data_IF_158452197598
#
_entry.id   IF_158452197598
#
_cell.length_a   1.000
_cell.length_b   1.000
_cell.length_c   1.000
_cell.angle_alpha   90.00
_cell.angle_beta   90.00
_cell.angle_gamma   90.00
#
_symmetry.space_group_name_H-M   'P 1'
#
loop_
_entity.id
_entity.type
_entity.pdbx_description
1 polymer ?
#
# COMPACT_ATOMS: atom_id res chain seq x y z
N UNK A 1 47.88 26.31 -24.36
CA UNK A 1 46.47 24.86 -24.59
C UNK A 1 46.11 23.76 -23.50
N UNK A 2 47.23 23.47 -22.84
CA UNK A 2 47.46 22.14 -22.71
C UNK A 2 46.47 21.73 -20.69
N UNK A 3 46.68 22.75 -20.39
CA UNK A 3 45.93 22.84 -18.89
C UNK A 3 44.15 23.15 -18.56
N UNK A 4 44.12 24.01 -19.47
CA UNK A 4 42.68 24.01 -19.86
C UNK A 4 41.61 22.58 -20.65
N UNK A 5 42.38 22.08 -21.72
CA UNK A 5 42.00 21.09 -21.90
C UNK A 5 41.92 19.87 -20.98
N UNK A 6 42.80 19.87 -20.05
CA UNK A 6 42.95 18.73 -19.13
C UNK A 6 42.23 18.82 -17.92
N UNK A 7 41.84 20.53 -17.55
CA UNK A 7 40.55 20.68 -16.77
C UNK A 7 39.14 20.45 -17.21
N UNK A 8 39.06 20.24 -18.42
CA UNK A 8 37.75 20.14 -19.15
C UNK A 8 37.35 18.78 -18.89
N UNK A 9 38.47 17.95 -19.48
CA UNK A 9 38.22 16.63 -19.44
C UNK A 9 38.25 16.06 -18.10
N UNK A 10 38.67 16.51 -17.07
CA UNK A 10 38.79 15.83 -15.65
C UNK A 10 36.84 16.42 -15.54
N UNK A 11 36.49 17.19 -15.54
CA UNK A 11 35.06 17.72 -15.16
C UNK A 11 34.06 17.08 -15.68
N UNK A 12 34.26 16.90 -17.07
CA UNK A 12 33.33 16.46 -18.05
C UNK A 12 33.15 14.62 -17.04
N UNK A 13 34.57 14.05 -16.98
CA UNK A 13 34.67 12.83 -16.17
C UNK A 13 33.68 12.46 -15.25
N UNK A 14 33.87 13.79 -14.18
CA UNK A 14 33.36 13.83 -13.08
C UNK A 14 31.71 14.11 -13.09
N UNK A 15 31.39 14.68 -13.95
CA UNK A 15 29.62 14.83 -14.32
C UNK A 15 29.30 13.93 -14.58
N UNK A 16 30.04 12.86 -15.65
CA UNK A 16 29.49 11.75 -16.19
C UNK A 16 29.64 10.71 -14.78
N UNK A 17 30.65 10.29 -13.83
CA UNK A 17 30.16 9.39 -13.04
C UNK A 17 28.99 9.91 -12.01
N UNK A 18 29.44 11.53 -11.53
CA UNK A 18 27.72 11.66 -10.75
C UNK A 18 26.34 11.67 -11.47
N UNK A 19 26.34 11.87 -12.72
CA UNK A 19 25.02 11.82 -13.56
C UNK A 19 24.59 10.31 -13.49
N UNK A 20 25.80 9.04 -13.32
CA UNK A 20 25.23 7.60 -13.52
C UNK A 20 24.77 7.14 -12.29
N UNK A 21 25.30 7.77 -10.96
CA UNK A 21 25.55 7.78 -9.99
C UNK A 21 23.99 7.90 -8.99
N UNK A 22 23.76 9.19 -9.51
CA UNK A 22 22.18 9.55 -9.45
C UNK A 22 21.31 8.87 -10.12
N UNK A 23 21.31 8.25 -11.49
CA UNK A 23 20.46 7.50 -11.76
C UNK A 23 20.47 6.03 -11.37
N UNK A 24 21.61 5.72 -10.54
CA UNK A 24 21.42 4.10 -10.02
C UNK A 24 20.49 4.44 -9.06
N UNK A 25 21.26 5.62 -8.27
CA UNK A 25 20.28 5.60 -7.05
C UNK A 25 18.89 6.01 -7.04
N UNK A 26 18.34 6.84 -7.98
CA UNK A 26 17.36 7.19 -8.26
C UNK A 26 16.41 6.01 -8.56
N UNK A 27 17.23 4.81 -9.41
CA UNK A 27 16.28 3.60 -9.84
C UNK A 27 16.10 2.58 -8.41
N UNK A 28 17.58 2.32 -7.64
CA UNK A 28 17.54 1.66 -6.22
C UNK A 28 16.15 1.76 -5.48
N UNK A 29 16.08 3.03 -5.47
CA UNK A 29 14.52 4.13 -4.78
C UNK A 29 13.24 3.60 -5.39
N UNK A 30 12.89 3.46 -6.93
CA UNK A 30 12.20 2.91 -8.02
C UNK A 30 12.00 1.52 -7.50
N UNK A 31 12.86 0.72 -7.29
CA UNK A 31 12.97 -0.93 -7.09
C UNK A 31 12.11 -1.82 -5.75
N UNK A 32 12.87 -0.48 -5.13
CA UNK A 32 11.84 -0.69 -3.48
C UNK A 32 10.83 -0.20 -3.66
N UNK A 33 10.12 0.68 -4.13
CA UNK A 33 9.10 1.34 -3.67
C UNK A 33 8.01 0.31 -4.33
N UNK A 34 8.67 -0.47 -5.46
CA UNK A 34 8.00 -1.52 -6.42
C UNK A 34 7.34 -2.41 -5.87
N UNK A 35 8.26 -2.82 -4.69
CA UNK A 35 7.78 -3.96 -3.50
C UNK A 35 6.97 -3.25 -2.70
N UNK A 36 5.39 -3.63 -3.15
CA UNK A 36 4.56 -2.86 -2.12
C UNK A 36 3.95 -3.59 -1.08
N UNK A 37 4.92 -3.39 0.07
CA UNK A 37 4.07 -4.12 1.28
C UNK A 37 2.89 -3.60 1.92
N UNK A 38 2.07 -2.91 0.99
CA UNK A 38 1.22 -2.05 1.14
C UNK A 38 0.05 -1.95 0.32
N UNK A 39 -0.11 -2.81 -0.85
CA UNK A 39 -1.01 -2.71 -1.48
C UNK A 39 -1.47 -3.84 -0.97
N UNK A 40 -2.62 -3.43 -0.04
CA UNK A 40 -4.35 -4.19 -0.01
C UNK A 40 -4.79 -4.59 -1.08
N UNK A 41 -5.23 -5.55 -1.96
CA UNK A 41 -5.62 -5.56 -2.63
C UNK A 41 -6.98 -5.21 -2.44
N UNK A 42 -7.90 -4.74 -3.49
CA UNK A 42 -9.54 -4.42 -3.39
C UNK A 42 -10.05 -5.66 -3.20
N UNK A 43 -9.12 -6.52 -4.35
CA UNK A 43 -9.90 -7.85 -4.56
C UNK A 43 -9.96 -8.52 -3.36
N UNK A 44 -8.98 -8.48 -2.24
CA UNK A 44 -8.88 -9.54 -1.10
C UNK A 44 -9.55 -8.79 0.04
N UNK A 45 -10.11 -7.52 -0.03
CA UNK A 45 -10.59 -6.45 0.79
C UNK A 45 -12.06 -7.29 0.34
N UNK A 46 -12.19 -6.63 -0.78
CA UNK A 46 -13.44 -7.18 -1.19
C UNK A 46 -14.08 -8.49 -0.68
N UNK A 47 -13.24 -9.48 -0.96
CA UNK A 47 -13.41 -10.73 -0.81
C UNK A 47 -14.04 -11.48 1.02
N UNK A 48 -12.88 -10.17 1.76
CA UNK A 48 -13.08 -10.57 3.11
C UNK A 48 -14.21 -9.82 3.42
N UNK A 49 -14.68 -8.80 2.87
CA UNK A 49 -15.84 -8.00 2.90
C UNK A 49 -17.04 -8.93 3.23
N UNK A 50 -16.97 -10.13 1.35
CA UNK A 50 -17.94 -10.86 1.44
C UNK A 50 -18.27 -11.61 2.60
N UNK A 51 -16.91 -12.38 2.65
CA UNK A 51 -17.02 -13.47 3.73
C UNK A 51 -17.55 -13.11 5.45
N UNK A 52 -17.27 -11.77 5.75
CA UNK A 52 -17.90 -11.14 6.66
C UNK A 52 -19.46 -11.08 6.50
N UNK A 53 -19.92 -10.56 5.44
CA UNK A 53 -21.51 -10.64 5.57
C UNK A 53 -22.22 -11.76 5.35
N UNK A 54 -21.71 -13.18 5.18
CA UNK A 54 -21.71 -14.62 5.46
C UNK A 54 -22.30 -14.55 6.74
N UNK A 55 -21.01 -14.28 7.56
CA UNK A 55 -20.91 -14.64 8.87
C UNK A 55 -21.43 -13.74 9.49
N UNK A 56 -21.97 -12.65 9.28
CA UNK A 56 -23.21 -11.60 10.14
C UNK A 56 -24.45 -12.31 10.19
N UNK A 57 -24.93 -12.76 8.47
CA UNK A 57 -25.66 -13.22 8.09
C UNK A 57 -26.33 -14.52 9.21
N UNK A 58 -25.43 -15.50 9.52
CA UNK A 58 -25.17 -16.62 10.48
C UNK A 58 -25.53 -16.29 11.67
N UNK A 59 -24.90 -15.35 12.06
CA UNK A 59 -25.23 -14.91 13.36
C UNK A 59 -26.18 -14.13 13.72
N UNK A 60 -26.91 -13.69 13.27
CA UNK A 60 -28.35 -13.21 12.69
C UNK A 60 -29.06 -14.14 13.51
N UNK A 61 -29.00 -15.07 12.04
CA UNK A 61 -30.03 -16.47 12.69
C UNK A 61 -29.88 -17.41 13.32
N UNK A 62 -28.42 -17.25 14.17
CA UNK A 62 -28.59 -17.91 15.50
C UNK A 62 -29.10 -17.09 16.39
N UNK A 63 -28.82 -15.74 16.34
CA UNK A 63 -29.06 -14.76 17.54
C UNK A 63 -31.20 -14.61 17.14
N UNK A 64 -31.41 -15.01 16.14
CA UNK A 64 -32.94 -14.32 15.78
C UNK A 64 -33.80 -15.83 16.84
N UNK A 65 -32.97 -17.20 16.84
CA UNK A 65 -33.51 -17.66 17.16
C UNK A 65 -33.36 -18.09 18.90
N UNK A 66 -31.72 -17.28 19.35
CA UNK A 66 -31.63 -18.25 20.73
C UNK A 66 -32.13 -17.07 21.54
N UNK A 67 -32.27 -15.75 20.92
CA UNK A 67 -32.47 -14.29 21.42
C UNK A 67 -33.87 -13.75 21.15
N UNK A 68 -35.01 -13.76 20.33
CA UNK A 68 -35.83 -13.68 19.48
C UNK A 68 -35.88 -11.96 19.70
N UNK A 69 -36.15 -11.18 20.83
CA UNK A 69 -36.23 -9.98 21.05
C UNK A 69 -35.12 -9.27 21.17
N UNK A 70 -33.92 -10.00 20.88
CA UNK A 70 -33.00 -8.70 20.72
C UNK A 70 -32.87 -7.45 19.79
N UNK A 71 -33.84 -7.47 18.83
CA UNK A 71 -33.63 -6.20 18.06
C UNK A 71 -34.65 -5.05 18.78
N UNK A 72 -35.88 -5.91 19.57
CA UNK A 72 -36.88 -4.48 20.00
C UNK A 72 -35.85 -4.08 21.26
N UNK A 73 -34.88 -5.03 22.13
CA UNK A 73 -34.23 -4.16 23.72
C UNK A 73 -33.01 -3.82 22.67
N UNK A 74 -32.29 -3.49 21.36
CA UNK A 74 -31.29 -2.79 20.74
C UNK A 74 -31.82 -1.45 20.21
N UNK A 75 -33.20 -1.44 19.68
CA UNK A 75 -33.82 0.09 19.11
C UNK A 75 -34.42 1.20 20.15
N UNK A 76 -34.98 0.14 21.52
CA UNK A 76 -35.04 0.48 23.14
C UNK A 76 -33.94 0.95 23.37
N UNK A 77 -33.17 0.65 22.89
CA UNK A 77 -31.42 1.63 23.79
C UNK A 77 -31.01 2.76 22.74
N UNK A 78 -31.44 2.33 21.44
CA UNK A 78 -30.91 4.00 21.16
C UNK A 78 -31.78 4.81 21.05
N UNK A 79 -33.12 4.79 21.16
CA UNK A 79 -33.53 5.92 21.61
C UNK A 79 -33.30 6.78 22.84
#
# INVERSE_FOLDING_TARGET
MGVLEFITSIVAMVLGAVTIWILILRKGRRIERAQPDGHYDMGELSAMAESMQERIAILESILDAEVPEWRQENESRIE
#
